data_IF_158271595500
#
_entry.id   IF_158271595500
#
_cell.length_a   1.000
_cell.length_b   1.000
_cell.length_c   1.000
_cell.angle_alpha   90.00
_cell.angle_beta   90.00
_cell.angle_gamma   90.00
#
_symmetry.space_group_name_H-M   'P 1'
#
loop_
_entity.id
_entity.type
_entity.pdbx_description
1 polymer ?
#
# COMPACT_ATOMS: atom_id res chain seq x y z
N UNK A 1 -41.19 55.71 -9.57
CA UNK A 1 -41.10 55.47 -8.66
C UNK A 1 -40.53 53.93 -8.70
N UNK A 2 -40.52 53.52 -9.63
CA UNK A 2 -39.60 52.00 -9.97
C UNK A 2 -38.01 51.96 -10.03
N UNK A 3 -37.40 53.16 -10.05
CA UNK A 3 -36.15 53.13 -10.37
C UNK A 3 -35.06 53.16 -9.08
N UNK A 4 -36.01 52.93 -7.98
CA UNK A 4 -35.44 53.26 -6.23
C UNK A 4 -35.15 51.88 -5.93
N UNK A 5 -35.81 51.24 -6.76
CA UNK A 5 -35.83 49.18 -5.54
C UNK A 5 -34.91 48.70 -6.48
N UNK A 6 -33.72 48.86 -7.60
CA UNK A 6 -32.80 48.33 -8.10
C UNK A 6 -31.12 48.46 -7.27
N UNK A 7 -31.27 50.06 -6.77
CA UNK A 7 -30.24 49.92 -6.19
C UNK A 7 -30.33 49.34 -5.14
N UNK A 8 -31.05 48.85 -3.94
CA UNK A 8 -31.06 48.14 -2.69
C UNK A 8 -31.11 47.24 -2.47
N UNK A 9 -30.93 45.94 -3.85
CA UNK A 9 -30.64 44.69 -3.91
C UNK A 9 -28.75 44.77 -4.36
N UNK A 10 -28.04 45.95 -4.60
CA UNK A 10 -26.96 45.76 -4.95
C UNK A 10 -26.20 46.52 -3.79
N UNK A 11 -26.64 46.91 -2.84
CA UNK A 11 -26.11 46.81 -1.51
C UNK A 11 -26.02 45.82 -0.55
N UNK A 12 -26.85 44.86 -0.31
CA UNK A 12 -26.60 43.70 0.19
C UNK A 12 -25.70 42.29 -0.03
N UNK A 13 -25.66 42.72 -1.19
CA UNK A 13 -24.75 41.56 -1.62
C UNK A 13 -23.11 41.97 -1.62
N UNK A 14 -22.95 43.09 -1.11
CA UNK A 14 -21.34 43.57 -1.50
C UNK A 14 -21.10 43.08 -0.07
N UNK A 15 -21.88 43.40 1.21
CA UNK A 15 -21.30 43.19 2.68
C UNK A 15 -20.91 41.70 3.27
N UNK A 16 -21.66 40.90 2.49
CA UNK A 16 -21.08 39.50 2.35
C UNK A 16 -19.90 38.71 2.01
N UNK A 17 -19.24 40.02 1.60
CA UNK A 17 -18.13 39.39 0.19
C UNK A 17 -17.00 39.69 0.99
N UNK A 18 -16.78 39.67 2.25
CA UNK A 18 -15.61 39.30 3.10
C UNK A 18 -15.42 38.81 4.41
N UNK A 19 -14.89 37.08 4.24
CA UNK A 19 -15.12 36.46 5.03
C UNK A 19 -14.51 34.84 5.07
N UNK A 20 -14.82 34.92 4.33
CA UNK A 20 -14.39 33.11 3.26
C UNK A 20 -12.39 33.66 2.48
N UNK A 21 -11.83 34.04 3.62
CA UNK A 21 -10.33 33.88 3.38
C UNK A 21 -10.57 31.71 3.91
N UNK A 22 -10.94 31.16 2.85
CA UNK A 22 -10.77 29.68 2.33
C UNK A 22 -9.19 29.41 2.67
N UNK A 23 -8.54 29.26 3.97
CA UNK A 23 -7.64 28.87 4.05
C UNK A 23 -7.01 27.76 3.19
N UNK A 24 -6.16 28.17 2.01
CA UNK A 24 -5.87 27.29 1.30
C UNK A 24 -5.58 26.00 2.16
N UNK A 25 -6.94 25.14 1.82
CA UNK A 25 -6.78 23.63 1.87
C UNK A 25 -5.43 23.37 1.61
N UNK A 26 -4.61 22.77 2.26
CA UNK A 26 -3.29 22.27 1.74
C UNK A 26 -3.56 21.36 1.05
N UNK A 27 -3.21 21.49 -0.54
CA UNK A 27 -3.80 20.92 -1.25
C UNK A 27 -3.00 19.79 -1.71
N UNK A 28 -1.23 20.04 -1.59
CA UNK A 28 -0.47 19.09 -1.54
C UNK A 28 -0.37 17.89 -0.33
N UNK A 29 -1.26 18.32 0.89
CA UNK A 29 -1.33 17.40 1.57
C UNK A 29 -2.43 15.97 1.50
N UNK A 30 -3.28 16.87 0.81
CA UNK A 30 -4.82 15.97 0.04
C UNK A 30 -3.90 14.97 -1.22
N UNK A 31 -3.23 15.77 -1.85
CA UNK A 31 -2.82 15.28 -3.44
C UNK A 31 -1.79 14.19 -3.07
N UNK A 32 -1.01 13.82 -2.17
CA UNK A 32 0.14 13.15 -1.32
C UNK A 32 -0.56 11.96 -0.64
N UNK A 33 -1.69 12.31 0.32
CA UNK A 33 -2.03 11.14 0.74
C UNK A 33 -2.99 9.70 -0.37
N UNK A 34 -3.68 10.98 -1.02
CA UNK A 34 -4.21 9.92 -1.78
C UNK A 34 -2.85 9.54 -3.22
N UNK A 35 -1.98 10.00 -3.18
CA UNK A 35 -0.87 8.97 -4.07
C UNK A 35 -0.25 8.13 -3.28
N UNK A 36 -0.30 7.82 -1.96
CA UNK A 36 0.28 6.86 -1.18
C UNK A 36 -1.19 5.41 -1.15
N UNK A 37 -2.49 6.17 -1.16
CA UNK A 37 -3.22 4.84 -1.10
C UNK A 37 -3.78 4.24 -2.60
N UNK A 38 -3.35 5.22 -3.76
CA UNK A 38 -3.18 4.89 -5.04
C UNK A 38 -2.03 3.94 -5.20
N UNK A 39 -1.03 3.92 -4.65
CA UNK A 39 0.16 3.17 -4.89
C UNK A 39 0.32 1.81 -4.05
N UNK A 40 -0.49 1.80 -2.82
CA UNK A 40 -1.00 0.55 -2.23
C UNK A 40 -2.08 0.13 -3.22
N UNK A 41 -3.17 0.94 -3.70
CA UNK A 41 -4.43 -0.25 -3.98
C UNK A 41 -3.88 -0.60 -5.51
N UNK A 42 -2.89 0.09 -6.21
CA UNK A 42 -2.27 -0.23 -7.39
C UNK A 42 -2.01 -1.99 -7.21
N UNK A 43 -0.37 -1.58 -6.12
CA UNK A 43 0.08 -3.15 -5.81
C UNK A 43 -0.93 -3.82 -5.29
N UNK A 44 -2.08 -3.77 -4.45
CA UNK A 44 -3.40 -4.58 -4.47
C UNK A 44 -3.82 -5.36 -5.23
N UNK A 45 -4.45 -4.02 -6.39
CA UNK A 45 -4.82 -4.79 -7.45
C UNK A 45 -3.97 -5.62 -8.30
N UNK A 46 -2.82 -5.06 -8.49
CA UNK A 46 -1.70 -6.74 -8.95
C UNK A 46 -1.52 -7.52 -8.14
N UNK A 47 -1.54 -7.33 -7.09
CA UNK A 47 -1.23 -8.95 -6.04
C UNK A 47 -2.67 -9.61 -6.36
N UNK A 48 -3.83 -9.28 -6.28
CA UNK A 48 -5.17 -9.72 -6.71
C UNK A 48 -4.83 -10.39 -7.93
N UNK A 49 -4.47 -10.43 -9.07
CA UNK A 49 -4.25 -10.94 -10.20
C UNK A 49 -3.54 -11.93 -10.11
N UNK A 50 -2.17 -11.32 -9.55
CA UNK A 50 -0.94 -12.75 -9.60
C UNK A 50 -1.18 -13.54 -8.52
N UNK A 51 -1.82 -13.47 -7.38
CA UNK A 51 -1.45 -14.23 -6.29
C UNK A 51 -2.38 -15.72 -6.72
N UNK A 52 -3.93 -15.41 -6.92
CA UNK A 52 -4.06 -16.61 -7.72
C UNK A 52 -3.91 -17.40 -8.84
N UNK A 53 -2.64 -16.78 -9.98
CA UNK A 53 -2.43 -17.46 -10.24
C UNK A 53 -1.44 -18.38 -9.63
N UNK A 54 -0.46 -17.59 -8.91
CA UNK A 54 0.52 -18.68 -8.18
C UNK A 54 -0.35 -19.83 -7.28
N UNK A 55 -1.33 -19.75 -7.02
CA UNK A 55 -2.04 -20.33 -6.45
C UNK A 55 -2.50 -21.62 -7.15
N UNK A 56 -3.02 -21.28 -8.52
CA UNK A 56 -3.25 -22.15 -9.17
C UNK A 56 -2.16 -22.95 -10.08
N UNK A 57 -0.98 -22.64 -10.20
CA UNK A 57 -0.11 -23.18 -10.61
C UNK A 57 0.68 -23.51 -9.18
N UNK A 58 0.88 -23.46 -8.12
CA UNK A 58 1.24 -24.49 -7.02
C UNK A 58 0.28 -25.10 -7.20
N UNK A 59 -0.96 -25.52 -7.28
CA UNK A 59 -1.84 -26.36 -7.11
C UNK A 59 -1.41 -27.70 -8.11
N UNK A 60 -1.11 -27.57 -9.12
CA UNK A 60 -0.59 -28.52 -10.49
C UNK A 60 0.26 -29.22 -9.92
N UNK A 61 0.32 -30.77 -10.02
CA UNK A 61 1.12 -31.41 -9.82
C UNK A 61 2.17 -31.11 -9.98
N UNK A 62 2.23 -31.29 -12.25
CA UNK A 62 3.49 -31.05 -13.06
C UNK A 62 3.68 -29.48 -12.45
N UNK A 63 3.45 -28.37 -11.86
CA UNK A 63 4.14 -27.02 -11.59
C UNK A 63 5.59 -27.34 -11.13
N UNK A 64 6.66 -26.22 -11.59
CA UNK A 64 7.81 -26.05 -12.08
C UNK A 64 8.16 -24.58 -11.70
N UNK A 65 9.50 -24.70 -12.59
CA UNK A 65 10.61 -23.43 -11.88
C UNK A 65 9.83 -22.82 -12.67
N UNK A 66 9.77 -23.06 -14.05
CA UNK A 66 9.39 -22.37 -15.82
C UNK A 66 7.62 -21.56 -15.18
N UNK A 67 6.83 -22.23 -14.29
CA UNK A 67 5.70 -21.38 -14.49
C UNK A 67 5.75 -21.20 -12.77
N UNK A 68 6.19 -20.97 -11.62
CA UNK A 68 5.78 -20.17 -10.86
C UNK A 68 6.91 -19.56 -10.57
N UNK A 69 8.68 -19.51 -11.06
CA UNK A 69 9.27 -18.12 -10.84
C UNK A 69 9.01 -17.27 -11.41
N UNK A 70 8.12 -16.99 -12.69
CA UNK A 70 8.19 -15.59 -13.48
C UNK A 70 6.97 -15.41 -12.45
N UNK A 71 5.80 -15.61 -12.20
CA UNK A 71 4.88 -15.39 -11.36
C UNK A 71 5.20 -14.76 -9.86
N UNK A 72 6.15 -15.14 -9.29
CA UNK A 72 7.15 -14.26 -8.34
C UNK A 72 7.80 -13.39 -8.73
N UNK A 73 8.54 -13.27 -9.72
CA UNK A 73 9.14 -12.60 -10.00
C UNK A 73 8.50 -11.21 -10.55
N UNK A 74 7.09 -11.39 -10.98
CA UNK A 74 6.26 -10.37 -11.60
C UNK A 74 5.37 -9.24 -10.18
N UNK A 75 5.76 -10.48 -9.07
CA UNK A 75 5.22 -9.96 -7.81
C UNK A 75 6.04 -8.98 -7.47
N UNK A 76 7.54 -9.39 -7.03
CA UNK A 76 8.91 -8.70 -6.87
C UNK A 76 8.25 -7.54 -7.41
N UNK A 77 8.67 -7.60 -9.23
CA UNK A 77 8.65 -6.56 -9.60
C UNK A 77 7.17 -5.46 -9.33
N UNK A 78 6.46 -6.15 -9.25
CA UNK A 78 4.74 -5.02 -8.82
C UNK A 78 5.31 -4.07 -7.31
N UNK A 79 5.85 -5.27 -6.46
CA UNK A 79 6.39 -4.48 -5.08
C UNK A 79 7.32 -3.46 -5.33
N UNK A 80 8.77 -3.80 -6.02
CA UNK A 80 9.37 -2.66 -6.31
C UNK A 80 9.11 -1.05 -7.38
N UNK A 81 7.87 -1.78 -8.31
CA UNK A 81 7.38 -0.28 -9.01
C UNK A 81 6.65 0.17 -8.07
N UNK A 82 5.82 -0.28 -6.72
CA UNK A 82 5.27 0.75 -5.75
C UNK A 82 6.24 1.11 -4.79
N UNK A 83 7.42 0.53 -4.78
CA UNK A 83 8.23 0.89 -3.58
C UNK A 83 8.90 2.48 -3.89
N UNK A 84 9.23 2.04 -5.59
CA UNK A 84 10.04 3.64 -6.57
C UNK A 84 8.91 4.07 -6.36
N UNK A 85 7.89 3.87 -6.59
CA UNK A 85 6.55 5.07 -7.26
C UNK A 85 6.66 5.78 -5.61
N UNK A 86 6.79 5.33 -4.10
CA UNK A 86 7.10 6.38 -2.65
C UNK A 86 8.22 6.92 -2.57
N UNK A 87 9.29 6.52 -2.74
CA UNK A 87 10.28 7.29 -2.61
C UNK A 87 10.44 8.67 -3.22
N UNK A 88 9.87 8.74 -4.86
CA UNK A 88 9.77 9.44 -5.62
C UNK A 88 8.57 10.27 -4.75
N UNK A 89 7.74 10.47 -4.52
CA UNK A 89 6.66 11.06 -3.41
C UNK A 89 6.86 11.85 -1.95
N UNK A 90 8.62 11.62 -1.68
CA UNK A 90 8.92 12.24 -0.60
C UNK A 90 7.75 12.03 0.65
N UNK A 91 8.47 12.17 1.75
CA UNK A 91 7.34 11.75 3.28
C UNK A 91 5.93 12.89 3.62
N UNK A 92 5.38 12.02 3.96
CA UNK A 92 3.42 12.81 3.81
C UNK A 92 3.46 12.67 4.63
N UNK A 93 2.96 13.56 5.55
CA UNK A 93 1.35 13.81 6.92
C UNK A 93 0.40 13.75 6.25
N UNK A 94 -0.08 12.67 6.88
CA UNK A 94 -1.71 11.82 6.39
C UNK A 94 -2.09 13.07 7.21
N UNK A 95 -3.74 13.76 6.76
CA UNK A 95 -4.48 14.43 7.73
C UNK A 95 -5.57 13.68 8.36
N UNK A 96 -5.53 12.50 8.41
CA UNK A 96 -5.73 11.52 9.39
C UNK A 96 -5.56 10.07 9.37
N UNK A 97 -5.59 9.91 10.82
CA UNK A 97 -5.19 8.60 11.13
C UNK A 97 -6.13 7.05 10.22
N UNK A 98 -7.31 7.22 10.31
CA UNK A 98 -8.36 6.63 9.37
C UNK A 98 -7.50 6.05 8.08
N UNK A 99 -7.18 6.87 7.46
CA UNK A 99 -6.64 7.12 6.21
C UNK A 99 -5.29 6.02 6.44
N UNK A 100 -4.62 6.24 6.75
CA UNK A 100 -2.89 5.26 8.04
C UNK A 100 -3.75 4.05 8.08
N UNK A 101 -4.80 4.28 8.33
CA UNK A 101 -5.29 2.25 9.42
C UNK A 101 -5.79 1.76 8.02
N UNK A 102 -6.57 2.41 7.17
CA UNK A 102 -7.21 1.97 5.74
C UNK A 102 -5.80 1.24 4.94
N UNK A 103 -4.60 2.27 4.46
CA UNK A 103 -3.66 1.53 3.97
C UNK A 103 -2.56 0.63 4.63
N UNK A 104 -2.61 0.62 6.01
CA UNK A 104 -1.71 -0.31 6.71
C UNK A 104 -2.76 -1.57 6.54
N UNK A 105 -4.36 -2.00 6.50
CA UNK A 105 -5.04 -2.91 6.33
C UNK A 105 -5.18 -3.53 4.83
N UNK A 106 -4.95 -2.68 3.99
CA UNK A 106 -4.57 -2.73 2.57
C UNK A 106 -3.12 -4.00 2.95
N UNK A 107 -2.42 -2.85 3.15
CA UNK A 107 -1.13 -3.74 2.99
C UNK A 107 -0.71 -5.14 3.59
N UNK A 108 -1.34 -5.24 4.58
CA UNK A 108 -1.14 -6.13 5.49
C UNK A 108 -1.92 -7.08 4.69
N UNK A 109 -3.09 -7.12 4.38
CA UNK A 109 -3.98 -7.90 3.23
C UNK A 109 -2.94 -8.55 2.16
N UNK A 110 -2.34 -7.67 1.95
CA UNK A 110 -1.12 -7.97 0.42
C UNK A 110 -0.37 -8.75 0.85
N UNK A 111 0.46 -8.03 2.05
CA UNK A 111 1.28 -9.38 2.44
C UNK A 111 0.56 -10.82 3.19
N UNK A 112 -0.81 -10.92 3.67
CA UNK A 112 -1.00 -12.13 4.33
C UNK A 112 -1.36 -12.91 2.78
N UNK A 113 -1.90 -12.60 1.88
CA UNK A 113 -2.39 -13.01 0.21
C UNK A 113 -1.24 -13.74 -0.03
N UNK A 114 0.17 -13.07 -0.50
CA UNK A 114 1.53 -13.19 -0.79
C UNK A 114 2.16 -14.17 -0.09
N UNK A 115 1.79 -14.18 1.26
CA UNK A 115 2.21 -15.31 2.57
C UNK A 115 1.67 -16.60 2.18
N UNK A 116 0.18 -16.69 1.79
CA UNK A 116 -0.74 -17.40 1.20
C UNK A 116 -0.55 -18.27 0.34
N UNK A 117 -0.09 -17.44 -1.01
CA UNK A 117 0.26 -18.17 -1.96
C UNK A 117 1.77 -18.90 -1.79
N UNK A 118 2.61 -18.55 -1.62
CA UNK A 118 4.05 -18.70 -1.17
C UNK A 118 3.86 -20.46 -0.41
N UNK A 119 3.35 -20.21 0.70
CA UNK A 119 2.89 -21.26 1.68
C UNK A 119 2.61 -22.40 0.95
N UNK A 120 1.42 -22.60 -0.36
CA UNK A 120 0.92 -23.69 -0.98
C UNK A 120 2.36 -24.01 -2.03
N UNK A 121 3.24 -23.44 -2.64
CA UNK A 121 4.23 -23.68 -3.06
C UNK A 121 4.73 -24.92 -2.05
N UNK A 122 5.52 -26.16 -2.86
CA UNK A 122 5.75 -27.66 -2.89
C UNK A 122 7.24 -27.34 -1.60
N UNK A 123 7.64 -27.73 -0.52
CA UNK A 123 8.52 -27.92 0.23
C UNK A 123 10.13 -28.53 -0.51
N UNK A 124 10.80 -27.83 -1.01
CA UNK A 124 11.63 -28.09 -1.75
C UNK A 124 11.72 -27.86 -3.36
N UNK A 125 10.70 -26.89 -4.06
CA UNK A 125 10.37 -26.22 -5.02
C UNK A 125 12.19 -25.81 -5.46
N UNK A 126 13.07 -25.71 -6.40
CA UNK A 126 14.02 -25.58 -6.82
C UNK A 126 14.21 -23.71 -7.13
N UNK A 127 14.78 -23.47 -6.18
CA UNK A 127 15.13 -21.69 -6.29
C UNK A 127 14.02 -21.40 -5.01
N UNK A 128 13.10 -21.65 -4.93
CA UNK A 128 12.16 -21.16 -3.80
C UNK A 128 12.79 -20.67 -2.62
N UNK A 129 13.81 -21.04 -1.89
CA UNK A 129 14.93 -20.30 -0.82
C UNK A 129 15.69 -18.21 -1.63
N UNK A 130 15.63 -18.57 -2.69
CA UNK A 130 16.23 -17.71 -3.67
C UNK A 130 14.78 -16.66 -4.02
N UNK A 131 13.82 -17.08 -4.26
CA UNK A 131 12.36 -16.29 -3.87
C UNK A 131 11.61 -15.91 -3.30
N UNK A 132 11.56 -16.59 -2.05
CA UNK A 132 11.37 -16.42 -0.73
C UNK A 132 12.26 -14.68 -0.04
N UNK A 133 13.88 -15.03 -0.72
CA UNK A 133 14.67 -13.65 0.20
C UNK A 133 14.45 -12.00 -0.90
N UNK A 134 14.48 -13.20 -2.01
CA UNK A 134 13.97 -11.57 -3.19
C UNK A 134 12.18 -10.64 -2.87
N UNK A 135 11.18 -11.39 -2.45
CA UNK A 135 10.13 -11.17 -2.14
C UNK A 135 10.36 -10.83 -0.39
N UNK A 136 10.63 -11.34 0.65
CA UNK A 136 11.16 -10.46 1.48
C UNK A 136 12.18 -9.00 1.64
N UNK A 137 13.02 -8.93 0.87
CA UNK A 137 13.54 -7.89 0.45
C UNK A 137 12.76 -6.76 0.01
N UNK A 138 12.22 -6.99 -1.10
CA UNK A 138 11.44 -6.50 -1.68
C UNK A 138 10.11 -5.98 -0.43
N UNK A 139 9.30 -7.05 0.08
CA UNK A 139 8.39 -6.48 0.91
C UNK A 139 9.44 -5.79 2.05
N UNK A 140 10.45 -5.83 2.58
CA UNK A 140 10.84 -5.05 3.32
C UNK A 140 11.47 -3.67 3.16
N UNK A 141 11.81 -3.44 1.86
CA UNK A 141 12.08 -2.27 1.65
C UNK A 141 10.56 -1.28 0.83
N UNK A 142 9.74 -1.94 0.47
CA UNK A 142 8.10 -1.38 0.27
C UNK A 142 7.80 -0.97 1.86
N UNK A 143 7.87 -1.84 3.25
CA UNK A 143 7.44 -1.28 4.07
C UNK A 143 7.88 -0.20 4.74
N UNK A 144 8.98 -0.09 4.43
CA UNK A 144 10.27 0.85 5.22
C UNK A 144 10.10 2.20 3.87
N UNK A 145 9.82 2.25 2.87
CA UNK A 145 9.36 3.19 2.09
C UNK A 145 8.05 3.90 2.67
N UNK A 146 7.04 2.57 2.98
CA UNK A 146 5.49 3.18 3.81
C UNK A 146 5.90 3.78 5.11
N UNK A 147 6.65 3.15 5.55
CA UNK A 147 6.69 3.51 7.12
C UNK A 147 7.59 5.12 7.10
N UNK A 148 8.20 5.14 6.20
CA UNK A 148 9.22 6.82 6.08
C UNK A 148 8.03 7.73 5.67
N UNK A 149 7.27 6.88 4.59
CA UNK A 149 5.93 8.05 4.22
C UNK A 149 4.84 8.31 4.91
N UNK A 150 4.91 7.53 5.88
CA UNK A 150 3.64 7.13 7.21
C UNK A 150 4.39 7.16 8.09
N UNK A 151 4.61 8.21 8.76
CA UNK A 151 5.23 7.93 10.10
C UNK A 151 3.97 6.81 10.66
N UNK A 152 4.58 5.65 11.36
CA UNK A 152 3.96 4.71 12.36
C UNK A 152 3.49 3.89 11.63
N UNK A 153 3.07 3.86 10.67
CA UNK A 153 2.51 2.67 9.70
C UNK A 153 3.04 1.11 10.01
N UNK A 154 4.62 1.11 9.80
CA UNK A 154 4.93 0.22 10.07
C UNK A 154 4.29 -0.87 11.73
N UNK A 155 4.32 0.35 12.70
CA UNK A 155 3.34 -0.55 13.89
C UNK A 155 2.30 -0.75 13.97
N UNK A 156 1.45 -0.09 12.32
CA UNK A 156 -0.05 -0.56 12.53
C UNK A 156 -0.32 -2.14 11.82
N UNK A 157 0.37 -1.76 10.48
CA UNK A 157 0.95 -3.32 9.91
C UNK A 157 1.32 -4.33 10.84
N UNK A 158 2.42 -4.12 11.71
CA UNK A 158 3.02 -5.23 12.78
C UNK A 158 1.68 -5.54 13.62
N UNK A 159 1.10 -4.59 14.05
CA UNK A 159 -0.22 -4.94 14.77
C UNK A 159 -1.06 -6.00 14.02
N UNK A 160 -1.62 -5.83 12.57
CA UNK A 160 -2.80 -6.30 11.62
C UNK A 160 -2.05 -7.47 11.33
N UNK A 161 -0.66 -7.85 11.53
CA UNK A 161 0.32 -9.37 11.09
C UNK A 161 0.68 -9.89 12.48
N UNK A 162 0.50 -9.72 13.47
CA UNK A 162 0.49 -10.71 14.56
C UNK A 162 0.04 -12.32 14.61
N UNK A 163 -1.41 -12.19 13.68
CA UNK A 163 -1.96 -13.43 13.79
C UNK A 163 -0.77 -14.24 12.67
N UNK A 164 -0.36 -13.50 11.67
CA UNK A 164 0.42 -14.44 10.74
C UNK A 164 2.43 -14.21 10.69
N UNK A 165 2.35 -13.78 11.80
CA UNK A 165 4.00 -13.37 12.26
C UNK A 165 4.54 -14.98 12.18
N UNK A 166 3.88 -16.01 12.75
CA UNK A 166 4.23 -17.54 12.90
C UNK A 166 4.15 -17.79 11.64
N UNK A 167 3.40 -17.32 10.18
CA UNK A 167 3.99 -18.03 8.57
C UNK A 167 4.72 -17.24 8.34
N UNK A 168 4.59 -16.22 8.44
CA UNK A 168 5.85 -14.94 7.74
C UNK A 168 7.39 -15.69 8.62
N UNK A 169 7.58 -16.06 9.46
CA UNK A 169 8.46 -16.92 10.55
C UNK A 169 9.30 -18.42 9.43
N UNK A 170 7.84 -19.16 9.42
CA UNK A 170 8.15 -20.09 8.97
C UNK A 170 8.45 -20.34 7.83
N UNK A 171 8.06 -19.49 6.85
CA UNK A 171 8.46 -19.25 5.38
C UNK A 171 9.30 -18.62 5.31
N UNK A 172 10.55 -18.10 6.10
CA UNK A 172 11.78 -17.12 6.01
C UNK A 172 11.51 -16.04 5.71
N UNK A 173 10.37 -15.49 6.07
CA UNK A 173 9.95 -13.86 5.85
C UNK A 173 11.05 -13.17 7.17
N UNK A 174 12.33 -13.24 7.24
CA UNK A 174 12.98 -12.82 8.88
C UNK A 174 13.36 -11.23 8.62
N UNK A 175 13.01 -10.73 7.25
CA UNK A 175 13.58 -8.91 7.31
C UNK A 175 12.31 -8.24 7.32
N UNK A 176 11.34 -8.63 6.76
CA UNK A 176 9.89 -7.98 7.03
C UNK A 176 9.27 -8.58 8.70
N UNK A 177 9.94 -9.74 9.01
CA UNK A 177 8.83 -9.61 10.64
C UNK A 177 10.44 -8.68 11.62
N UNK A 178 11.74 -8.64 11.36
CA UNK A 178 12.37 -7.63 12.22
C UNK A 178 11.88 -6.37 11.66
N UNK A 179 11.31 -5.72 11.11
CA UNK A 179 11.21 -4.61 10.75
C UNK A 179 9.68 -4.32 11.21
N UNK A 180 8.88 -5.27 11.18
CA UNK A 180 7.74 -5.02 11.85
C UNK A 180 7.70 -5.15 13.83
N UNK A 181 8.82 -5.57 14.37
CA UNK A 181 9.11 -6.25 15.39
C UNK A 181 7.94 -7.54 16.43
N UNK A 182 8.27 -8.12 15.00
CA UNK A 182 7.17 -9.47 15.40
C UNK A 182 8.54 -10.97 15.84
#
# INVERSE_FOLDING_TARGET
MLFSRVVSFFTFILTLGILAVAKPVELESRADAASVQNIVATLKSKTDQIVPQIKSAAANPQANSATITPLIDELVSALNAAQSSLTQGGAIKLKSRQTQDEIATTFAGVVTDITGAVKLIPFGFPGLPGLIVSLDVALAELLTGLDIALVGLGLAVGSLLKGVGGLLAGLGFVLTLGLLGL
#
